data_IF_778164167696
#
_entry.id   IF_778164167696
#
_cell.length_a   1.000
_cell.length_b   1.000
_cell.length_c   1.000
_cell.angle_alpha   90.00
_cell.angle_beta   90.00
_cell.angle_gamma   90.00
#
_symmetry.space_group_name_H-M   'P 1'
#
loop_
_entity.id
_entity.type
_entity.pdbx_description
1 polymer ?
#
# COMPACT_ATOMS: atom_id res chain seq x y z
N UNK A 1 -5.63 17.00 -9.94
CA UNK A 1 -6.06 15.65 -10.48
C UNK A 1 -6.63 16.22 -12.04
N UNK A 2 -6.15 15.03 -13.12
CA UNK A 2 -6.47 15.81 -14.61
C UNK A 2 -7.88 14.99 -14.76
N UNK A 3 -8.53 15.59 -16.11
CA UNK A 3 -9.44 14.80 -16.70
C UNK A 3 -9.09 12.69 -17.48
N UNK A 4 -7.79 13.09 -17.44
CA UNK A 4 -7.09 12.20 -17.97
C UNK A 4 -6.98 10.89 -16.36
N UNK A 5 -6.11 11.61 -15.46
CA UNK A 5 -6.02 10.74 -14.15
C UNK A 5 -7.53 10.30 -13.42
N UNK A 6 -8.86 11.24 -13.44
CA UNK A 6 -9.71 10.93 -13.50
C UNK A 6 -10.26 9.19 -14.20
N UNK A 7 -10.28 9.80 -15.79
CA UNK A 7 -10.73 8.66 -17.02
C UNK A 7 -9.70 7.48 -16.60
N UNK A 8 -8.42 7.27 -16.12
CA UNK A 8 -7.97 6.43 -15.72
C UNK A 8 -7.92 5.40 -14.38
N UNK A 9 -8.56 6.16 -13.31
CA UNK A 9 -9.25 5.87 -11.77
C UNK A 9 -10.65 4.97 -12.73
N UNK A 10 -11.14 5.73 -13.26
CA UNK A 10 -12.82 5.66 -13.57
C UNK A 10 -12.14 3.80 -14.29
N UNK A 11 -11.83 3.95 -15.65
CA UNK A 11 -11.33 2.72 -16.17
C UNK A 11 -10.89 1.30 -15.06
N UNK A 12 -9.64 1.43 -14.41
CA UNK A 12 -9.32 0.56 -13.56
C UNK A 12 -10.52 0.20 -12.45
N UNK A 13 -10.83 1.08 -12.02
CA UNK A 13 -11.70 0.62 -11.04
C UNK A 13 -13.59 -0.03 -11.44
N UNK A 14 -13.58 -0.04 -12.82
CA UNK A 14 -14.50 -0.83 -13.35
C UNK A 14 -14.19 -1.95 -14.32
N UNK A 15 -12.64 -2.11 -14.51
CA UNK A 15 -12.32 -3.53 -14.51
C UNK A 15 -12.00 -4.13 -13.41
N UNK A 16 -11.34 -3.46 -12.79
CA UNK A 16 -10.90 -4.35 -11.49
C UNK A 16 -11.75 -5.09 -10.92
N UNK A 17 -12.91 -4.48 -10.26
CA UNK A 17 -14.14 -5.06 -10.10
C UNK A 17 -15.19 -6.33 -11.08
N UNK A 18 -15.07 -5.40 -12.26
CA UNK A 18 -15.66 -6.42 -13.24
C UNK A 18 -14.97 -7.65 -13.81
N UNK A 19 -13.13 -7.75 -13.70
CA UNK A 19 -12.85 -9.05 -13.91
C UNK A 19 -12.46 -9.69 -12.74
N UNK A 20 -12.90 -9.25 -11.36
CA UNK A 20 -12.34 -9.73 -10.51
C UNK A 20 -13.89 -10.78 -10.07
N UNK A 21 -14.98 -10.31 -10.46
CA UNK A 21 -15.98 -10.62 -10.72
C UNK A 21 -16.13 -12.16 -11.77
N UNK A 22 -15.95 -11.75 -12.88
CA UNK A 22 -15.58 -12.98 -13.73
C UNK A 22 -14.18 -14.04 -13.33
N UNK A 23 -13.37 -13.44 -12.99
CA UNK A 23 -12.27 -14.40 -12.36
C UNK A 23 -12.97 -15.28 -11.50
N UNK A 24 -13.59 -14.79 -10.34
CA UNK A 24 -14.39 -15.53 -9.46
C UNK A 24 -15.44 -16.77 -10.03
N UNK A 25 -15.91 -16.35 -11.12
CA UNK A 25 -17.04 -16.97 -11.45
C UNK A 25 -16.63 -18.41 -12.39
N UNK A 26 -15.52 -18.41 -12.86
CA UNK A 26 -14.04 -18.71 -13.82
C UNK A 26 -13.59 -20.13 -12.65
N UNK A 27 -13.26 -19.13 -11.76
CA UNK A 27 -12.41 -20.48 -10.92
C UNK A 27 -12.73 -21.78 -10.51
N UNK A 28 -14.09 -21.88 -10.09
CA UNK A 28 -14.21 -23.53 -10.16
C UNK A 28 -14.19 -24.26 -11.13
N UNK A 29 -14.17 -23.89 -12.49
CA UNK A 29 -13.90 -24.61 -13.76
C UNK A 29 -12.86 -24.86 -13.95
N UNK A 30 -11.34 -24.24 -13.30
CA UNK A 30 -10.04 -24.24 -13.39
C UNK A 30 -9.49 -25.17 -12.78
N UNK A 31 -10.36 -25.69 -11.81
CA UNK A 31 -9.63 -27.31 -10.71
C UNK A 31 -8.31 -25.98 -9.90
N UNK A 32 -8.12 -24.98 -9.51
CA UNK A 32 -7.03 -24.25 -9.01
C UNK A 32 -7.87 -24.09 -7.55
N UNK A 33 -7.37 -24.61 -6.73
CA UNK A 33 -8.01 -24.52 -5.06
C UNK A 33 -7.72 -22.92 -4.65
N UNK A 34 -9.20 -22.88 -3.67
CA UNK A 34 -9.05 -20.77 -3.39
C UNK A 34 -8.15 -20.97 -2.36
N UNK A 35 -7.50 -21.93 -1.26
CA UNK A 35 -7.00 -21.69 -0.62
C UNK A 35 -5.14 -21.69 -1.12
N UNK A 36 -5.22 -21.94 -2.76
CA UNK A 36 -3.86 -22.00 -3.14
C UNK A 36 -3.64 -20.22 -3.51
N UNK A 37 -4.99 -20.10 -4.51
CA UNK A 37 -5.22 -18.66 -4.98
C UNK A 37 -5.90 -18.41 -5.33
N UNK A 38 -6.79 -16.82 -5.07
CA UNK A 38 -7.89 -16.65 -5.17
C UNK A 38 -7.52 -16.20 -6.60
N UNK A 39 -8.46 -16.00 -7.59
CA UNK A 39 -8.28 -15.48 -9.31
C UNK A 39 -8.68 -14.17 -9.26
N UNK A 40 -9.62 -14.20 -8.40
CA UNK A 40 -9.88 -12.90 -8.22
C UNK A 40 -9.22 -11.57 -7.44
N UNK A 41 -8.10 -11.91 -6.79
CA UNK A 41 -6.67 -11.56 -6.76
C UNK A 41 -6.28 -10.85 -7.85
N UNK A 42 -6.16 -11.10 -9.32
CA UNK A 42 -5.95 -10.19 -10.59
C UNK A 42 -6.62 -9.45 -10.88
N UNK A 43 -7.83 -9.37 -10.98
CA UNK A 43 -8.89 -8.04 -11.40
C UNK A 43 -8.01 -6.54 -11.11
N UNK A 44 -7.32 -6.24 -10.13
CA UNK A 44 -6.78 -4.92 -10.21
C UNK A 44 -5.46 -5.25 -11.08
N UNK A 45 -4.80 -6.23 -10.86
CA UNK A 45 -4.09 -6.46 -12.32
C UNK A 45 -3.85 -6.32 -13.69
N UNK A 46 -5.37 -6.81 -13.88
CA UNK A 46 -6.18 -6.96 -15.03
C UNK A 46 -6.34 -5.48 -15.34
N UNK A 47 -7.08 -4.50 -14.70
CA UNK A 47 -7.44 -3.18 -14.59
C UNK A 47 -5.96 -2.03 -15.02
N UNK A 48 -4.82 -2.31 -14.14
CA UNK A 48 -3.75 -1.85 -14.50
C UNK A 48 -3.64 -1.77 -16.07
N UNK A 49 -3.13 -3.42 -16.31
CA UNK A 49 -3.19 -3.60 -17.49
C UNK A 49 -4.26 -3.31 -19.01
N UNK A 50 -5.52 -2.96 -18.71
CA UNK A 50 -5.56 -2.10 -19.36
C UNK A 50 -5.77 -0.77 -19.43
N UNK A 51 -5.66 0.05 -18.27
CA UNK A 51 -5.56 1.26 -18.23
C UNK A 51 -4.20 1.46 -18.60
N UNK A 52 -3.66 0.74 -18.75
CA UNK A 52 -1.58 0.75 -19.55
C UNK A 52 -1.89 0.51 -21.00
N UNK A 53 -2.43 -0.08 -21.77
CA UNK A 53 -2.83 -0.09 -22.84
C UNK A 53 -3.66 1.03 -23.55
N UNK A 54 -4.27 1.87 -22.83
CA UNK A 54 -5.60 3.30 -23.30
C UNK A 54 -4.55 4.08 -22.60
N UNK A 55 -3.52 4.45 -21.80
CA UNK A 55 -3.03 5.68 -21.25
C UNK A 55 -1.18 5.15 -20.87
N UNK A 56 -0.68 4.18 -22.07
CA UNK A 56 0.70 4.06 -21.83
C UNK A 56 2.00 4.96 -21.04
N UNK A 57 2.23 6.15 -21.85
CA UNK A 57 2.51 7.04 -21.46
C UNK A 57 2.43 7.42 -19.64
N UNK A 58 0.95 7.75 -19.50
CA UNK A 58 0.79 7.92 -17.92
C UNK A 58 1.14 6.89 -17.44
N UNK A 59 0.42 5.45 -17.40
CA UNK A 59 0.73 4.62 -16.06
C UNK A 59 1.86 3.90 -16.29
N UNK A 60 2.50 3.85 -16.90
CA UNK A 60 4.22 3.74 -17.33
C UNK A 60 5.00 4.85 -16.35
N UNK A 61 4.80 5.97 -16.25
CA UNK A 61 5.18 7.22 -15.00
C UNK A 61 4.32 7.11 -13.58
N UNK A 62 3.37 6.64 -13.93
CA UNK A 62 2.76 6.28 -12.17
C UNK A 62 3.38 5.11 -11.49
N UNK A 63 3.79 3.70 -12.66
CA UNK A 63 4.17 2.52 -11.84
C UNK A 63 5.58 2.63 -11.90
N UNK A 64 6.27 3.32 -12.38
CA UNK A 64 7.71 3.79 -12.29
C UNK A 64 8.19 4.38 -11.22
N UNK A 65 6.95 5.35 -10.52
CA UNK A 65 7.67 6.55 -9.68
C UNK A 65 7.91 7.72 -9.91
N UNK A 66 7.30 8.65 -9.41
CA UNK A 66 7.61 10.13 -10.36
C UNK A 66 9.02 11.07 -9.45
N UNK A 67 9.67 11.78 -9.52
CA UNK A 67 10.35 12.70 -9.30
C UNK A 67 10.34 12.78 -7.48
N UNK A 68 8.89 12.72 -7.13
CA UNK A 68 8.69 13.21 -5.80
C UNK A 68 8.78 11.63 -4.92
N UNK A 69 8.70 10.99 -5.66
CA UNK A 69 9.24 9.38 -4.90
C UNK A 69 10.55 8.48 -5.16
N UNK A 70 11.28 9.64 -5.54
CA UNK A 70 12.20 9.37 -6.05
C UNK A 70 13.61 10.61 -5.20
N UNK A 71 13.15 10.59 -3.84
CA UNK A 71 13.68 11.66 -3.04
C UNK A 71 15.18 11.06 -2.96
N UNK A 72 16.03 11.90 -3.00
CA UNK A 72 17.55 11.81 -2.68
C UNK A 72 18.27 11.06 -1.50
N UNK A 73 16.79 10.72 -0.85
CA UNK A 73 17.15 10.07 0.98
C UNK A 73 16.70 8.60 0.98
N UNK A 74 17.63 8.00 -0.09
CA UNK A 74 16.75 6.26 -0.15
C UNK A 74 17.13 5.55 1.30
N UNK A 75 18.17 6.16 1.69
CA UNK A 75 18.16 5.60 3.07
C UNK A 75 16.60 5.68 4.05
N UNK A 76 15.68 7.08 3.73
CA UNK A 76 14.72 6.55 4.81
C UNK A 76 13.69 5.78 4.04
N UNK A 77 13.61 5.91 2.70
CA UNK A 77 12.49 5.01 1.95
C UNK A 77 12.57 3.38 2.57
N UNK A 78 14.13 3.21 2.17
CA UNK A 78 14.15 1.83 2.58
C UNK A 78 14.10 1.41 4.03
N UNK A 79 14.60 2.19 4.98
CA UNK A 79 14.01 2.23 6.63
C UNK A 79 12.50 2.52 6.45
N UNK A 80 11.71 2.91 5.85
CA UNK A 80 10.04 2.77 5.71
C UNK A 80 9.46 1.85 5.64
N UNK A 81 9.84 1.41 4.36
CA UNK A 81 9.95 -0.34 3.94
C UNK A 81 9.88 -1.37 4.78
N UNK A 82 11.33 -1.14 5.68
CA UNK A 82 11.57 -2.30 6.77
C UNK A 82 10.69 -2.27 7.87
N UNK A 83 10.15 -1.16 8.41
CA UNK A 83 9.75 -0.71 9.43
C UNK A 83 7.94 -1.26 8.82
N UNK A 84 7.62 -1.18 7.18
CA UNK A 84 6.25 -1.90 6.94
C UNK A 84 6.34 -3.32 7.20
N UNK A 85 7.28 -4.28 6.71
CA UNK A 85 7.39 -5.59 6.69
C UNK A 85 7.83 -5.79 8.09
N UNK A 86 8.07 -4.96 9.21
CA UNK A 86 8.10 -5.49 10.53
C UNK A 86 6.41 -5.07 11.26
N UNK A 87 5.83 -4.05 10.95
CA UNK A 87 4.09 -3.96 11.56
C UNK A 87 3.69 -5.21 11.40
N UNK A 88 3.61 -5.83 9.86
CA UNK A 88 2.80 -6.79 9.07
C UNK A 88 3.16 -7.70 10.60
N UNK A 89 3.71 -8.47 10.94
CA UNK A 89 3.67 -9.40 12.31
C UNK A 89 3.63 -8.87 13.65
N UNK A 90 4.05 -7.64 13.95
CA UNK A 90 3.71 -6.76 15.20
C UNK A 90 2.04 -6.99 15.35
N UNK A 91 0.96 -6.10 13.91
CA UNK A 91 -0.05 -6.54 13.82
C UNK A 91 -0.76 -7.73 13.97
N UNK A 92 -0.22 -8.71 13.74
CA UNK A 92 -1.19 -10.34 13.94
C UNK A 92 -0.55 -10.59 15.20
N UNK A 93 0.36 -10.68 15.59
CA UNK A 93 0.51 -11.15 16.96
C UNK A 93 0.24 -10.52 18.10
N UNK A 94 -0.35 -8.77 17.88
CA UNK A 94 -1.00 -8.02 18.58
C UNK A 94 -2.63 -9.06 18.62
N UNK A 95 -3.20 -9.13 17.40
CA UNK A 95 -4.20 -9.50 17.16
C UNK A 95 -4.37 -11.14 17.99
N UNK A 96 -3.29 -12.04 17.95
CA UNK A 96 -3.82 -13.04 18.41
C UNK A 96 -3.65 -13.14 19.69
N UNK A 97 -2.60 -12.46 20.42
CA UNK A 97 -2.28 -12.09 21.60
C UNK A 97 -3.70 -11.62 22.49
N UNK A 98 -4.42 -10.95 21.82
CA UNK A 98 -5.39 -9.96 22.74
C UNK A 98 -6.68 -10.97 22.15
N UNK A 99 -7.11 -11.96 21.33
CA UNK A 99 -7.76 -12.98 20.91
C UNK A 99 -7.90 -14.03 22.33
N UNK A 100 -6.28 -14.68 22.49
CA UNK A 100 -6.06 -15.62 23.06
C UNK A 100 -6.37 -15.25 24.95
N UNK A 101 -5.92 -13.87 25.00
CA UNK A 101 -6.20 -13.06 26.71
C UNK A 101 -7.91 -12.97 26.84
N UNK A 102 -8.78 -12.67 25.37
CA UNK A 102 -9.93 -13.02 25.61
C UNK A 102 -10.60 -14.37 25.83
N UNK A 103 -9.84 -15.63 25.83
CA UNK A 103 -10.31 -17.22 25.62
C UNK A 103 -10.31 -17.12 24.46
N UNK A 104 -9.64 -16.54 22.97
CA UNK A 104 -9.87 -17.61 22.04
C UNK A 104 -8.64 -18.39 21.93
N UNK A 105 -8.66 -19.45 21.18
CA UNK A 105 -7.90 -20.22 20.89
C UNK A 105 -6.86 -19.90 19.11
N UNK A 106 -5.91 -19.06 19.92
CA UNK A 106 -4.90 -18.33 18.96
C UNK A 106 -3.61 -19.41 19.26
N UNK A 107 -2.93 -19.71 17.97
CA UNK A 107 -1.45 -20.51 17.60
C UNK A 107 -1.49 -20.60 16.70
N UNK A 108 -0.02 -21.13 16.76
CA UNK A 108 0.79 -21.29 15.16
C UNK A 108 0.37 -22.77 14.77
N UNK A 109 -0.21 -23.03 13.74
CA UNK A 109 -0.52 -23.99 12.70
C UNK A 109 0.90 -24.53 12.30
N UNK A 110 0.79 -25.74 12.33
CA UNK A 110 2.49 -26.18 11.82
C UNK A 110 1.89 -26.18 10.12
N UNK A 111 3.09 -24.96 9.36
CA UNK A 111 2.66 -25.66 7.89
C UNK A 111 3.19 -27.33 7.38
N UNK A 112 1.97 -27.54 6.54
CA UNK A 112 2.27 -28.64 5.85
C UNK A 112 3.28 -28.78 4.78
N UNK A 113 3.81 -29.46 4.03
CA UNK A 113 4.34 -29.45 3.08
C UNK A 113 4.32 -28.57 1.85
N UNK A 114 2.81 -28.21 1.41
CA UNK A 114 2.61 -27.35 0.51
C UNK A 114 2.77 -25.69 1.10
N UNK A 115 3.16 -25.43 2.35
CA UNK A 115 3.30 -24.39 2.70
C UNK A 115 3.88 -23.24 1.68
N UNK A 116 5.38 -23.50 1.22
CA UNK A 116 6.09 -23.04 0.72
C UNK A 116 5.17 -22.52 -0.58
N UNK A 117 4.51 -23.23 -1.29
CA UNK A 117 3.92 -22.97 -2.72
C UNK A 117 3.16 -21.78 -2.12
N UNK A 118 2.38 -22.07 -0.86
CA UNK A 118 1.20 -21.62 -1.11
C UNK A 118 1.72 -19.73 -0.33
N UNK A 119 2.49 -19.69 0.35
CA UNK A 119 3.20 -18.39 0.64
C UNK A 119 3.84 -17.67 -0.49
N UNK A 120 4.29 -18.54 -1.96
CA UNK A 120 4.52 -18.17 -2.80
C UNK A 120 3.57 -17.13 -3.82
N UNK A 121 2.44 -18.26 -3.68
CA UNK A 121 1.04 -17.76 -4.19
C UNK A 121 0.70 -16.30 -3.36
N UNK A 122 0.69 -16.56 -2.25
CA UNK A 122 -0.05 -15.13 -1.48
C UNK A 122 0.65 -14.19 -2.26
N UNK A 123 1.93 -14.16 -1.92
CA UNK A 123 2.79 -12.95 -2.14
C UNK A 123 2.53 -13.16 -3.53
N UNK A 124 2.12 -13.47 -4.78
CA UNK A 124 2.06 -12.80 -6.39
C UNK A 124 0.18 -13.19 -6.22
N UNK A 125 -0.28 -13.31 -5.71
CA UNK A 125 -1.63 -12.89 -5.16
C UNK A 125 -1.99 -11.33 -4.62
N UNK A 126 -0.99 -11.22 -3.82
CA UNK A 126 -1.09 -9.72 -3.06
C UNK A 126 -0.42 -8.98 -3.85
N UNK A 127 0.49 -8.66 -4.70
CA UNK A 127 1.58 -8.59 -5.74
C UNK A 127 0.32 -7.98 -7.08
N UNK A 128 -0.38 -8.89 -7.22
CA UNK A 128 -1.57 -8.54 -8.22
C UNK A 128 -2.92 -7.82 -8.07
N UNK A 129 -2.84 -7.51 -6.72
CA UNK A 129 -3.73 -6.75 -5.63
C UNK A 129 -3.18 -5.25 -5.91
N UNK A 130 -2.22 -5.15 -5.33
CA UNK A 130 -1.13 -3.94 -4.84
C UNK A 130 -0.50 -3.04 -5.81
N UNK A 131 -0.19 -3.49 -7.00
CA UNK A 131 -0.10 -3.14 -8.36
C UNK A 131 -1.26 -2.02 -8.61
N UNK A 132 -2.82 -2.59 -8.47
CA UNK A 132 -3.33 -2.01 -8.95
C UNK A 132 -3.74 -0.39 -7.54
N UNK A 133 -4.11 -0.87 -6.31
CA UNK A 133 -4.55 -0.40 -5.35
C UNK A 133 -3.12 1.09 -5.07
N UNK A 134 -2.13 0.21 -4.73
CA UNK A 134 -0.93 1.30 -4.13
C UNK A 134 0.02 2.02 -5.13
N UNK A 135 0.50 0.93 -6.83
CA UNK A 135 0.97 1.53 -7.71
C UNK A 135 0.42 2.65 -8.51
N UNK A 136 -0.87 2.40 -8.63
CA UNK A 136 -1.89 2.99 -9.69
C UNK A 136 -2.64 4.22 -8.87
N UNK A 137 -3.46 3.42 -8.27
CA UNK A 137 -4.83 4.22 -8.06
C UNK A 137 -4.23 5.04 -6.53
N UNK A 138 -4.05 4.57 -5.96
CA UNK A 138 -3.38 5.34 -4.49
C UNK A 138 -2.10 6.60 -5.25
N UNK A 139 -1.29 6.85 -6.30
CA UNK A 139 -0.33 8.02 -6.49
C UNK A 139 -1.71 8.67 -7.52
N UNK A 140 -2.67 8.20 -7.94
CA UNK A 140 -3.73 8.91 -8.69
C UNK A 140 -4.76 10.20 -7.31
N UNK A 141 -4.99 10.15 -6.23
CA UNK A 141 -5.39 10.11 -5.50
C UNK A 141 -4.62 10.94 -4.90
N UNK A 142 -3.49 10.70 -4.56
CA UNK A 142 -2.31 11.20 -3.61
C UNK A 142 -1.71 12.75 -4.29
N UNK A 143 -1.77 12.81 -5.66
CA UNK A 143 -1.90 14.19 -6.16
C UNK A 143 -2.64 15.26 -5.80
N UNK A 144 -3.84 14.91 -5.95
CA UNK A 144 -5.13 15.66 -5.39
C UNK A 144 -5.23 16.01 -3.56
N UNK A 145 -5.77 15.08 -2.92
CA UNK A 145 -6.24 14.85 -1.81
C UNK A 145 -4.71 14.66 -0.41
N UNK A 146 -3.69 13.98 -0.79
CA UNK A 146 -2.31 14.07 0.18
C UNK A 146 -2.82 12.36 0.31
N UNK A 147 -1.59 11.96 1.17
CA UNK A 147 -1.53 10.97 1.62
C UNK A 147 -2.26 9.98 2.67
N UNK A 148 -2.71 10.55 3.04
CA UNK A 148 -3.48 9.97 4.32
C UNK A 148 -5.07 9.99 3.63
N UNK A 149 -5.68 10.92 3.14
CA UNK A 149 -6.60 10.96 2.44
C UNK A 149 -6.95 9.95 1.26
N UNK A 150 -5.57 10.23 0.10
CA UNK A 150 -6.19 9.27 -0.45
C UNK A 150 -5.81 7.66 -0.15
N UNK A 151 -4.62 7.31 0.80
CA UNK A 151 -4.77 6.00 1.89
C UNK A 151 -6.23 5.49 1.92
N UNK A 152 -6.89 6.49 2.60
CA UNK A 152 -8.55 5.76 3.40
C UNK A 152 -9.30 6.32 2.58
N UNK A 153 -9.28 6.95 0.70
CA UNK A 153 -10.27 6.39 0.15
C UNK A 153 -9.70 5.10 -0.73
N UNK A 154 -8.10 5.09 -1.24
CA UNK A 154 -8.06 3.59 -1.88
C UNK A 154 -8.51 2.38 -0.79
N UNK A 155 -8.28 2.77 0.81
CA UNK A 155 -8.42 1.57 1.51
C UNK A 155 -10.18 1.23 1.54
N UNK A 156 -10.96 2.35 1.16
CA UNK A 156 -12.31 1.78 1.54
C UNK A 156 -12.75 1.44 0.24
N UNK A 157 -12.29 1.51 -0.68
CA UNK A 157 -12.72 0.95 -1.92
C UNK A 157 -12.09 -0.36 -2.41
N UNK A 158 -10.80 -0.49 -1.71
CA UNK A 158 -10.35 -1.92 -1.61
C UNK A 158 -11.05 -2.79 -0.90
N UNK A 159 -11.61 -2.47 0.40
CA UNK A 159 -12.17 -3.23 1.12
C UNK A 159 -13.71 -3.37 0.67
N UNK A 160 -14.47 -2.42 0.19
CA UNK A 160 -16.19 -2.90 -0.58
C UNK A 160 -15.84 -3.83 -1.68
N UNK A 161 -14.04 -3.59 -2.21
CA UNK A 161 -13.73 -4.78 -3.41
C UNK A 161 -14.15 -5.99 -3.17
N UNK A 162 -14.15 -6.40 -2.20
CA UNK A 162 -14.35 -7.73 -1.68
C UNK A 162 -16.08 -8.10 -0.76
N UNK A 163 -16.36 -8.29 -1.88
CA UNK A 163 -17.85 -8.56 -2.10
C UNK A 163 -18.54 -9.64 -1.30
N UNK A 164 -17.74 -10.31 -0.88
CA UNK A 164 -18.45 -11.23 -0.14
C UNK A 164 -17.70 -11.44 1.08
N UNK A 165 -17.62 -10.45 1.62
CA UNK A 165 -17.14 -9.86 3.11
C UNK A 165 -18.92 -9.58 3.61
N UNK A 166 -19.35 -8.81 2.64
CA UNK A 166 -20.83 -8.37 2.87
C UNK A 166 -22.37 -9.46 3.40
N UNK A 167 -21.73 -10.61 2.75
CA UNK A 167 -22.60 -11.93 2.89
C UNK A 167 -22.30 -12.18 4.56
N UNK A 168 -21.55 -12.04 4.95
CA UNK A 168 -21.14 -12.71 6.97
C UNK A 168 -21.82 -11.50 7.36
N UNK A 169 -21.77 -11.39 8.99
CA UNK A 169 -22.45 -11.04 9.93
C UNK A 169 -21.85 -9.29 9.66
N UNK A 170 -22.31 -8.14 10.24
CA UNK A 170 -22.22 -6.81 9.70
C UNK A 170 -21.20 -6.54 10.11
N UNK A 171 -21.06 -6.68 11.73
CA UNK A 171 -19.96 -6.36 12.78
C UNK A 171 -18.48 -6.54 11.89
N UNK A 172 -18.70 -8.54 11.64
CA UNK A 172 -17.31 -8.80 10.61
C UNK A 172 -17.32 -8.13 9.85
N UNK A 173 -17.93 -8.03 8.68
CA UNK A 173 -17.78 -6.61 7.85
C UNK A 173 -17.61 -5.69 7.90
N UNK A 174 -17.63 -4.55 8.89
CA UNK A 174 -17.57 -3.61 9.57
C UNK A 174 -15.78 -3.60 9.71
N UNK A 175 -15.50 -4.33 10.64
CA UNK A 175 -14.39 -4.88 11.16
C UNK A 175 -13.23 -5.09 10.00
N UNK A 176 -13.60 -5.82 8.74
CA UNK A 176 -12.82 -6.18 8.27
C UNK A 176 -12.64 -4.87 7.43
N UNK A 177 -13.58 -3.76 6.84
CA UNK A 177 -13.42 -2.57 6.57
C UNK A 177 -12.89 -1.72 6.79
N UNK A 178 -12.62 -1.75 8.40
CA UNK A 178 -11.64 -0.83 9.38
C UNK A 178 -9.71 -1.49 8.95
N UNK A 179 -9.68 -2.79 9.00
CA UNK A 179 -8.74 -3.70 8.96
C UNK A 179 -8.19 -2.82 7.51
N UNK A 180 -8.92 -2.80 6.69
CA UNK A 180 -8.77 -2.53 4.95
C UNK A 180 -7.98 -1.26 5.25
N UNK A 181 -9.14 0.30 5.34
CA UNK A 181 -8.46 1.09 5.74
C UNK A 181 -7.69 1.78 6.31
N UNK A 182 -7.53 0.90 7.74
CA UNK A 182 -6.03 1.02 8.32
C UNK A 182 -4.57 0.32 7.67
N UNK A 183 -4.82 -0.76 7.41
CA UNK A 183 -3.94 -0.77 6.38
C UNK A 183 -3.44 -0.02 5.15
N UNK A 184 -4.73 0.36 4.54
CA UNK A 184 -3.86 1.32 3.29
C UNK A 184 -3.39 2.63 4.02
N UNK A 185 -3.47 3.09 5.24
CA UNK A 185 -3.47 4.10 5.97
C UNK A 185 -1.70 3.90 6.40
N UNK A 186 -0.94 3.08 6.59
CA UNK A 186 0.32 2.39 7.26
C UNK A 186 0.88 2.07 6.12
N UNK A 187 0.55 1.44 4.90
CA UNK A 187 0.99 1.09 3.63
C UNK A 187 0.62 2.48 3.14
N UNK A 188 -0.09 3.31 2.64
CA UNK A 188 0.18 5.16 2.69
C UNK A 188 1.50 5.83 2.89
N UNK A 189 1.52 5.70 4.12
CA UNK A 189 2.75 6.35 5.09
C UNK A 189 3.85 6.12 4.23
N UNK A 190 3.84 4.67 4.57
CA UNK A 190 5.46 3.73 4.56
C UNK A 190 6.20 3.64 2.65
N UNK A 191 4.86 3.35 2.03
CA UNK A 191 5.12 3.73 0.61
C UNK A 191 5.84 5.32 0.21
N UNK A 192 5.45 6.10 0.96
CA UNK A 192 6.36 8.08 0.67
C UNK A 192 7.24 7.51 0.26
N UNK A 193 7.89 8.07 -0.79
CA UNK A 193 9.17 8.26 -1.80
C UNK A 193 9.52 6.43 -2.40
N UNK A 194 8.83 5.60 -2.44
CA UNK A 194 9.08 4.71 -2.73
C UNK A 194 8.37 4.82 -4.24
N UNK A 195 9.10 4.25 -5.37
CA UNK A 195 8.10 4.17 -6.28
C UNK A 195 8.95 2.71 -7.74
N UNK A 196 8.41 2.37 -8.63
CA UNK A 196 8.45 1.27 -9.25
C UNK A 196 8.40 -0.26 -8.38
N UNK A 197 9.62 -1.04 -8.69
CA UNK A 197 9.36 -2.26 -8.41
C UNK A 197 9.09 -2.32 -6.81
N UNK A 198 10.11 -1.64 -6.29
CA UNK A 198 10.36 -1.55 -4.51
C UNK A 198 8.92 -1.68 -4.01
N UNK A 199 8.11 -0.69 -4.54
CA UNK A 199 6.68 -0.22 -3.97
C UNK A 199 5.98 -1.04 -4.03
N UNK A 200 5.92 -1.73 -5.35
CA UNK A 200 4.98 -3.31 -5.26
C UNK A 200 5.92 -4.11 -4.78
N UNK A 201 6.49 -4.63 -4.35
CA UNK A 201 7.26 -5.25 -3.70
C UNK A 201 6.80 -5.33 -1.57
N UNK A 202 7.70 -3.84 -1.39
CA UNK A 202 6.74 -3.54 -0.33
C UNK A 202 5.42 -3.69 0.16
N UNK A 203 4.53 -3.60 -0.74
CA UNK A 203 2.98 -3.25 -0.31
C UNK A 203 3.10 -5.13 -0.48
N UNK A 204 3.32 -5.80 -1.71
CA UNK A 204 2.63 -6.90 -1.57
C UNK A 204 3.31 -7.87 -0.82
N UNK A 205 4.76 -7.56 0.02
CA UNK A 205 5.19 -8.19 1.17
C UNK A 205 4.39 -7.71 2.26
N UNK A 206 4.19 -6.90 2.33
CA UNK A 206 3.26 -6.55 3.64
C UNK A 206 1.82 -7.15 3.98
N UNK A 207 1.30 -7.45 2.33
CA UNK A 207 0.00 -7.73 2.43
C UNK A 207 -0.51 -9.29 2.53
N UNK A 208 1.08 -10.31 1.99
CA UNK A 208 1.36 -11.24 1.76
C UNK A 208 1.77 -11.78 3.43
N UNK A 209 2.33 -11.14 4.39
CA UNK A 209 2.90 -11.13 5.61
C UNK A 209 1.90 -11.24 6.62
N UNK A 210 0.57 -10.45 6.47
CA UNK A 210 -0.23 -10.31 6.93
C UNK A 210 -1.35 -11.68 6.85
N UNK A 211 -1.70 -12.29 5.12
CA UNK A 211 -2.35 -12.97 5.24
C UNK A 211 -1.96 -14.58 5.64
N UNK A 212 -0.55 -14.61 5.26
CA UNK A 212 -0.19 -15.84 6.21
C UNK A 212 -0.07 -15.52 7.41
N UNK A 213 0.13 -14.49 8.30
CA UNK A 213 0.55 -14.47 9.11
C UNK A 213 -1.19 -14.86 10.64
N UNK A 214 -2.10 -14.52 9.57
CA UNK A 214 -3.75 -14.25 9.96
C UNK A 214 -3.56 -16.15 9.64
N UNK A 215 -3.36 -16.78 8.03
CA UNK A 215 -3.82 -18.40 8.54
C UNK A 215 -3.20 -19.00 9.33
N UNK A 216 -1.48 -18.65 9.87
CA UNK A 216 -0.92 -19.59 10.63
C UNK A 216 -1.09 -19.30 12.11
N UNK A 217 -1.64 -18.49 12.61
CA UNK A 217 -2.17 -18.01 13.82
C UNK A 217 -3.42 -17.45 14.08
N UNK A 218 -4.26 -17.22 13.63
CA UNK A 218 -5.92 -16.83 13.64
C UNK A 218 -6.12 -17.79 12.92
N UNK A 219 -7.62 -18.12 13.64
CA UNK A 219 -8.78 -19.32 12.56
C UNK A 219 -9.64 -18.46 11.98
N UNK A 220 -9.28 -18.33 10.82
CA UNK A 220 -10.55 -16.53 10.60
C UNK A 220 -11.16 -17.55 9.91
N UNK A 221 -11.24 -18.49 8.75
CA UNK A 221 -12.07 -19.65 8.32
C UNK A 221 -13.17 -19.31 8.67
N UNK A 222 -13.80 -19.37 9.56
CA UNK A 222 -15.09 -19.31 10.46
C UNK A 222 -15.80 -18.06 10.35
N UNK A 223 -15.25 -17.43 9.91
CA UNK A 223 -15.39 -16.07 9.75
C UNK A 223 -16.41 -15.02 11.19
N UNK A 224 -15.73 -15.82 12.17
CA UNK A 224 -16.04 -15.37 13.36
C UNK A 224 -15.25 -13.96 13.67
N UNK A 225 -16.40 -13.39 14.82
CA UNK A 225 -16.29 -11.51 14.79
C UNK A 225 -15.03 -11.34 15.56
N UNK A 226 -15.09 -11.90 16.44
CA UNK A 226 -14.39 -11.39 17.77
C UNK A 226 -13.22 -11.37 16.83
N UNK A 227 -12.09 -12.25 16.13
CA UNK A 227 -10.95 -12.13 15.51
C UNK A 227 -10.54 -11.25 14.80
N UNK A 228 -11.95 -10.81 14.11
CA UNK A 228 -11.82 -9.77 12.59
C UNK A 228 -11.94 -8.11 13.54
N UNK A 229 -12.64 -8.33 14.76
CA UNK A 229 -12.74 -7.05 15.32
C UNK A 229 -11.22 -6.50 15.74
N UNK A 230 -10.57 -7.53 16.45
CA UNK A 230 -9.28 -7.13 16.77
C UNK A 230 -8.53 -7.23 16.52
N UNK A 231 -8.40 -8.03 15.09
CA UNK A 231 -7.08 -7.55 13.92
C UNK A 231 -7.69 -6.59 13.32
N UNK A 232 -8.65 -5.99 13.49
CA UNK A 232 -9.23 -4.44 12.88
C UNK A 232 -9.14 -3.28 13.64
N UNK A 233 -9.02 -3.69 15.19
CA UNK A 233 -8.12 -3.20 16.53
C UNK A 233 -6.92 -2.86 16.17
N UNK A 234 -5.81 -3.87 15.76
CA UNK A 234 -4.91 -3.65 15.79
C UNK A 234 -3.93 -2.88 14.60
N UNK A 235 -4.82 -3.34 13.14
CA UNK A 235 -4.72 -2.37 12.22
C UNK A 235 -4.63 -0.37 12.29
N UNK A 236 -5.66 -0.60 13.08
CA UNK A 236 -6.10 0.29 13.44
C UNK A 236 -4.87 1.37 14.41
N UNK A 237 -4.77 0.52 15.48
CA UNK A 237 -3.62 0.89 16.24
C UNK A 237 -2.48 1.39 15.59
N UNK A 238 -1.96 0.44 14.91
CA UNK A 238 -0.77 0.51 13.87
C UNK A 238 -1.25 1.84 12.83
N UNK A 239 -2.14 2.08 12.03
CA UNK A 239 -2.17 3.34 11.66
C UNK A 239 -2.51 4.86 12.47
N UNK A 240 -2.65 4.69 13.03
CA UNK A 240 -2.53 6.01 14.64
C UNK A 240 -1.10 5.97 14.49
N UNK A 241 -0.50 5.10 15.10
CA UNK A 241 1.12 4.78 15.12
C UNK A 241 2.01 5.77 14.08
N UNK A 242 1.41 5.15 13.02
CA UNK A 242 2.33 5.44 11.69
C UNK A 242 1.83 6.95 11.48
N UNK A 243 0.31 7.04 11.50
CA UNK A 243 0.46 8.62 11.21
C UNK A 243 0.86 9.97 12.30
N UNK A 244 0.78 9.41 13.62
CA UNK A 244 1.88 10.37 14.77
C UNK A 244 3.00 10.78 13.78
N UNK A 245 3.31 9.21 14.22
CA UNK A 245 4.94 9.79 13.35
C UNK A 245 5.61 10.36 11.97
N UNK A 246 4.49 10.02 11.23
CA UNK A 246 4.38 10.74 10.03
C UNK A 246 3.85 11.88 9.83
N UNK A 247 2.75 12.61 10.31
CA UNK A 247 2.49 14.10 10.52
C UNK A 247 3.03 15.29 11.19
N UNK A 248 4.03 14.16 12.20
CA UNK A 248 4.67 15.75 13.25
C UNK A 248 5.83 15.94 12.22
N UNK A 249 6.58 14.50 11.79
CA UNK A 249 7.83 14.91 10.27
C UNK A 249 7.74 16.18 9.57
N UNK A 250 6.17 16.84 8.83
CA UNK A 250 5.53 17.30 8.43
C UNK A 250 5.26 18.77 8.60
N UNK A 251 5.57 19.06 10.15
CA UNK A 251 5.19 20.28 10.89
C UNK A 251 6.66 21.15 11.76
N UNK A 252 8.10 20.20 11.16
CA UNK A 252 9.16 20.75 12.06
C UNK A 252 9.52 22.04 11.44
N UNK A 253 10.22 22.96 12.06
CA UNK A 253 10.88 24.63 11.44
C UNK A 253 11.14 23.67 10.27
N UNK A 254 10.77 24.92 9.21
CA UNK A 254 11.80 25.15 8.15
C UNK A 254 13.30 25.20 8.21
N UNK A 255 14.38 24.25 7.86
CA UNK A 255 15.60 24.38 8.02
C UNK A 255 15.99 25.65 7.76
N UNK A 256 16.96 26.44 8.47
CA UNK A 256 17.39 27.45 8.64
C UNK A 256 18.04 27.89 7.02
N UNK A 257 17.49 28.54 6.30
CA UNK A 257 18.37 29.03 5.11
C UNK A 257 19.71 29.37 5.36
N UNK A 258 20.55 28.56 4.79
CA UNK A 258 22.17 29.23 4.62
C UNK A 258 22.11 30.53 4.65
N UNK A 259 22.07 32.00 5.57
CA UNK A 259 22.41 33.16 5.52
C UNK A 259 23.23 33.07 4.15
N UNK A 260 23.19 34.03 2.99
CA UNK A 260 23.58 34.50 2.26
C UNK A 260 25.06 35.12 2.82
N UNK A 261 25.96 34.60 2.97
CA UNK A 261 27.55 35.07 3.30
C UNK A 261 27.48 36.25 2.46
N UNK A 262 27.47 37.84 2.73
CA UNK A 262 27.96 38.93 2.25
C UNK A 262 29.51 38.56 1.22
N UNK A 263 29.44 38.86 0.22
CA UNK A 263 30.29 38.74 -0.91
C UNK A 263 31.18 40.11 -0.29
N UNK A 264 32.54 40.32 -0.40
CA UNK A 264 33.34 40.79 -0.31
C UNK A 264 33.63 41.54 -1.69
N UNK A 265 33.72 42.97 -1.54
CA UNK A 265 32.87 43.74 -2.49
C UNK A 265 33.97 43.82 -3.51
N UNK A 266 33.62 44.36 -4.91
CA UNK A 266 33.91 44.36 -6.59
C UNK A 266 35.21 45.48 -6.06
N UNK A 267 36.43 45.03 -6.24
CA UNK A 267 37.69 45.52 -6.39
C UNK A 267 37.52 46.22 -8.15
N UNK A 268 37.33 47.71 -8.24
CA UNK A 268 37.55 48.06 -9.43
C UNK A 268 38.79 47.93 -9.80
N UNK A 269 39.45 47.60 -10.94
CA UNK A 269 40.89 47.62 -11.67
C UNK A 269 40.78 48.86 -12.45
N UNK A 270 41.77 49.91 -13.07
CA UNK A 270 42.16 50.53 -13.40
C UNK A 270 42.20 50.55 -15.05
N UNK A 271 41.86 51.31 -16.02
CA UNK A 271 42.13 50.77 -17.46
C UNK A 271 43.34 51.74 -17.89
N UNK A 272 44.05 51.06 -18.20
CA UNK A 272 45.63 51.44 -18.69
C UNK A 272 46.00 51.43 -20.18
N UNK A 273 45.33 52.48 -20.66
CA UNK A 273 45.41 52.97 -22.02
C UNK A 273 46.96 53.04 -22.67
N UNK A 274 47.92 52.06 -22.94
CA UNK A 274 48.88 52.57 -23.86
C UNK A 274 49.11 53.07 -25.56
N UNK A 275 49.06 54.70 -25.11
CA UNK A 275 49.36 55.39 -26.47
C UNK A 275 50.90 55.13 -27.47
N UNK A 276 50.36 54.75 -28.57
CA UNK A 276 51.71 53.98 -29.58
C UNK A 276 52.26 55.63 -29.77
N UNK A 277 53.85 55.35 -30.12
CA UNK A 277 54.82 56.28 -30.43
C UNK A 277 56.22 55.26 -30.80
#
# INVERSE_FOLDING_TARGET
MTRVDAGIGACFLLVAFGAAGLLGAVQPATGVPSEVVQLTQFGPALGVAVAALLWPRRVRSLLAGGSRDRLPGGGRARRDGMLLLCTAPLVVAASAGAYAVLGGEAGPVRPGSAFALIAAAQLVGACGEEIGWRCLLQPLLRGRFGTLTASVLVGAVWGVWHVQVFARHPVYAGAFLLAAVAMSAVMGWALEGSGGAPRLLLAGGFHALVNLGMLLLMDEEDGAVLPMALFGASCLAAAVVWTACCAGRRGGPPAATPAAGSGPGAATLPVITHDVR
#
